data_IF_470243088402
#
_entry.id   IF_470243088402
#
_cell.length_a   1.000
_cell.length_b   1.000
_cell.length_c   1.000
_cell.angle_alpha   90.00
_cell.angle_beta   90.00
_cell.angle_gamma   90.00
#
_symmetry.space_group_name_H-M   'P 1'
#
loop_
_entity.id
_entity.type
_entity.pdbx_description
1 polymer ?
#
# COMPACT_ATOMS: atom_id res chain seq x y z
N UNK A 1 -21.56 -9.73 6.75
CA UNK A 1 -20.34 -9.14 6.05
C UNK A 1 -20.45 -8.20 4.95
N UNK A 2 -20.49 -7.22 5.24
CA UNK A 2 -20.73 -5.93 3.92
C UNK A 2 -19.54 -6.40 2.70
N UNK A 3 -19.97 -6.75 1.15
CA UNK A 3 -18.82 -7.55 0.35
C UNK A 3 -19.07 -8.68 0.52
N UNK A 4 -19.47 -9.49 0.54
CA UNK A 4 -18.70 -10.97 0.61
C UNK A 4 -20.81 -11.86 0.57
N UNK A 5 -22.13 -10.51 -0.15
CA UNK A 5 -23.19 -11.80 -0.72
C UNK A 5 -23.08 -11.65 -1.89
N UNK A 6 -23.76 -12.85 -2.59
CA UNK A 6 -24.29 -12.94 -3.79
C UNK A 6 -24.15 -11.58 -4.78
N UNK A 7 -25.40 -10.82 -4.29
CA UNK A 7 -25.50 -9.74 -5.26
C UNK A 7 -24.88 -8.90 -5.21
N UNK A 8 -23.38 -8.28 -4.24
CA UNK A 8 -22.44 -7.65 -4.06
C UNK A 8 -21.56 -8.29 -5.10
N UNK A 9 -21.53 -9.06 -5.23
CA UNK A 9 -20.37 -9.91 -5.90
C UNK A 9 -20.93 -9.72 -7.50
N UNK A 10 -22.17 -9.52 -7.72
CA UNK A 10 -22.45 -10.16 -9.04
C UNK A 10 -22.79 -8.48 -9.42
N UNK A 11 -23.04 -8.00 -8.64
CA UNK A 11 -23.03 -5.93 -8.99
C UNK A 11 -21.19 -5.61 -9.32
N UNK A 12 -20.75 -6.08 -8.43
CA UNK A 12 -19.01 -5.31 -8.74
C UNK A 12 -18.82 -6.24 -9.70
N UNK A 13 -18.82 -7.40 -9.90
CA UNK A 13 -18.46 -8.15 -11.27
C UNK A 13 -18.85 -7.55 -13.08
N UNK A 14 -20.27 -7.25 -12.82
CA UNK A 14 -21.07 -6.54 -13.48
C UNK A 14 -20.62 -5.15 -13.86
N UNK A 15 -20.09 -4.47 -12.98
CA UNK A 15 -19.91 -2.86 -13.16
C UNK A 15 -18.19 -3.16 -13.42
N UNK A 16 -17.30 -4.10 -13.53
CA UNK A 16 -16.23 -4.28 -13.60
C UNK A 16 -16.33 -4.60 -15.05
N UNK A 17 -17.24 -5.48 -15.16
CA UNK A 17 -17.19 -5.94 -16.84
C UNK A 17 -17.83 -4.80 -18.07
N UNK A 18 -18.77 -3.97 -17.52
CA UNK A 18 -19.08 -2.27 -17.61
C UNK A 18 -18.18 -1.69 -18.34
N UNK A 19 -17.35 -1.26 -16.99
CA UNK A 19 -16.12 -0.34 -17.21
C UNK A 19 -15.36 -0.81 -18.38
N UNK A 20 -14.63 -2.41 -18.07
CA UNK A 20 -14.10 -2.69 -19.07
C UNK A 20 -14.49 -2.61 -20.52
N UNK A 21 -15.88 -2.80 -20.82
CA UNK A 21 -16.50 -2.75 -22.51
C UNK A 21 -16.18 -1.38 -22.83
N UNK A 22 -16.25 0.10 -22.16
CA UNK A 22 -16.35 1.30 -22.86
C UNK A 22 -15.18 1.20 -23.88
N UNK A 23 -13.92 0.69 -24.07
CA UNK A 23 -13.05 0.75 -25.16
C UNK A 23 -13.34 -0.09 -25.95
N UNK A 24 -13.67 -0.92 -25.78
CA UNK A 24 -13.85 -1.82 -27.29
C UNK A 24 -15.34 -1.70 -28.09
N UNK A 25 -15.56 -1.26 -26.69
CA UNK A 25 -17.17 -0.59 -27.82
C UNK A 25 -17.24 1.10 -28.14
N UNK A 26 -16.39 1.27 -27.87
CA UNK A 26 -15.47 3.29 -28.74
C UNK A 26 -15.05 2.80 -29.43
N UNK A 27 -13.99 1.71 -29.58
CA UNK A 27 -13.19 1.53 -30.89
C UNK A 27 -14.19 0.78 -31.93
N UNK A 28 -15.39 -0.01 -31.62
CA UNK A 28 -16.53 -0.55 -32.60
C UNK A 28 -17.43 0.61 -33.22
N UNK A 29 -17.40 1.60 -32.48
CA UNK A 29 -18.34 2.57 -32.74
C UNK A 29 -17.69 3.70 -33.78
N UNK A 30 -16.27 3.91 -33.67
CA UNK A 30 -15.94 4.73 -34.42
C UNK A 30 -15.32 4.06 -35.66
N UNK A 31 -14.85 2.60 -35.98
CA UNK A 31 -14.86 1.96 -36.75
C UNK A 31 -16.29 1.86 -38.09
N UNK A 32 -17.06 2.07 -37.11
CA UNK A 32 -19.00 1.51 -37.63
C UNK A 32 -18.81 2.94 -37.84
N UNK A 33 -18.95 4.60 -37.36
CA UNK A 33 -19.10 5.66 -37.57
C UNK A 33 -17.85 5.95 -38.91
N UNK A 34 -16.99 5.55 -38.62
CA UNK A 34 -16.07 5.74 -40.33
C UNK A 34 -16.92 5.22 -41.44
N UNK A 35 -17.19 4.04 -41.28
CA UNK A 35 -17.85 3.18 -42.06
C UNK A 35 -19.13 3.99 -42.82
N UNK A 36 -19.44 4.28 -42.32
CA UNK A 36 -21.08 5.19 -42.41
C UNK A 36 -20.67 6.36 -43.00
N UNK A 37 -19.98 7.08 -42.47
CA UNK A 37 -19.40 8.34 -43.10
C UNK A 37 -20.18 9.61 -41.99
N UNK A 38 -20.88 8.89 -41.14
CA UNK A 38 -21.54 9.90 -39.86
C UNK A 38 -21.54 9.23 -38.71
N UNK A 39 -21.51 9.73 -37.74
CA UNK A 39 -21.60 9.73 -36.39
C UNK A 39 -22.94 8.95 -36.27
N UNK A 40 -23.02 7.43 -35.78
CA UNK A 40 -24.27 6.75 -35.95
C UNK A 40 -25.21 6.94 -34.57
N UNK A 41 -25.21 7.42 -33.73
CA UNK A 41 -25.85 7.75 -33.04
C UNK A 41 -25.74 9.62 -32.52
N UNK A 42 -24.66 9.91 -31.90
CA UNK A 42 -24.72 11.53 -31.58
C UNK A 42 -22.76 11.92 -31.75
N UNK A 43 -22.98 12.79 -31.99
CA UNK A 43 -21.53 13.32 -32.04
C UNK A 43 -20.46 14.08 -31.00
N UNK A 44 -21.43 13.97 -29.81
CA UNK A 44 -20.93 13.73 -28.65
C UNK A 44 -20.60 12.27 -27.97
N UNK A 45 -21.12 10.97 -28.64
CA UNK A 45 -20.91 10.02 -28.07
C UNK A 45 -19.51 9.39 -29.46
N UNK A 46 -19.44 10.25 -30.36
CA UNK A 46 -18.04 10.06 -31.26
C UNK A 46 -16.86 10.79 -30.93
N UNK A 47 -17.18 12.12 -30.33
CA UNK A 47 -15.57 12.69 -29.80
C UNK A 47 -15.70 11.33 -28.56
N UNK A 48 -16.58 11.17 -27.44
CA UNK A 48 -15.51 10.82 -26.21
C UNK A 48 -15.15 9.10 -27.10
N UNK A 49 -16.17 8.47 -28.00
CA UNK A 49 -15.18 7.38 -28.27
C UNK A 49 -13.53 6.99 -29.34
N UNK A 50 -14.03 8.66 -29.52
CA UNK A 50 -12.56 9.41 -30.35
C UNK A 50 -11.29 8.79 -29.22
N UNK A 51 -11.68 10.35 -28.06
CA UNK A 51 -11.00 10.30 -26.79
C UNK A 51 -10.44 9.17 -26.10
N UNK A 52 -11.62 8.11 -25.79
CA UNK A 52 -11.21 7.07 -25.33
C UNK A 52 -10.22 6.17 -26.33
N UNK A 53 -11.01 5.56 -27.35
CA UNK A 53 -10.06 4.77 -28.38
C UNK A 53 -8.39 5.50 -28.34
N UNK A 54 -8.12 6.43 -28.74
CA UNK A 54 -6.87 7.43 -29.06
C UNK A 54 -6.25 7.29 -27.51
N UNK A 55 -6.66 7.72 -26.32
CA UNK A 55 -6.07 7.47 -25.01
C UNK A 55 -5.76 6.08 -25.24
N UNK A 56 -6.70 4.74 -25.19
CA UNK A 56 -6.08 3.47 -25.04
C UNK A 56 -4.75 2.96 -26.41
N UNK A 57 -4.99 3.94 -27.64
CA UNK A 57 -3.89 2.92 -28.21
C UNK A 57 -2.14 4.29 -28.10
N UNK A 58 -2.83 5.36 -27.95
CA UNK A 58 -1.16 6.06 -27.94
C UNK A 58 -1.14 6.44 -26.09
N UNK A 59 -1.85 6.43 -25.48
CA UNK A 59 -1.21 6.33 -23.71
C UNK A 59 -1.36 5.14 -23.53
N UNK A 60 -2.10 3.95 -23.21
CA UNK A 60 -2.27 3.21 -22.41
C UNK A 60 -1.42 2.03 -23.09
N UNK A 61 -1.34 2.06 -24.09
CA UNK A 61 -0.43 0.45 -24.46
C UNK A 61 0.57 0.84 -24.57
N UNK A 62 1.37 1.98 -24.75
CA UNK A 62 2.60 2.54 -24.95
C UNK A 62 3.27 2.47 -22.94
N UNK A 63 2.28 3.26 -22.48
CA UNK A 63 2.74 3.23 -20.70
C UNK A 63 3.02 1.50 -20.50
N UNK A 64 2.04 0.80 -20.59
CA UNK A 64 1.73 -0.02 -20.19
C UNK A 64 3.60 -1.02 -20.62
N UNK A 65 3.73 -0.78 -21.43
CA UNK A 65 5.09 -1.26 -21.99
C UNK A 65 6.04 -0.82 -20.75
N UNK A 66 6.22 0.12 -20.99
CA UNK A 66 7.20 1.15 -20.33
C UNK A 66 6.75 1.02 -18.68
N UNK A 67 6.03 0.83 -18.16
CA UNK A 67 5.86 0.28 -16.67
C UNK A 67 6.57 -1.69 -16.38
N UNK A 68 6.63 -1.78 -17.30
CA UNK A 68 7.47 -3.38 -17.03
C UNK A 68 9.00 -3.15 -16.73
N UNK A 69 9.53 -2.08 -17.24
CA UNK A 69 11.43 -1.26 -17.11
C UNK A 69 11.22 -1.84 -15.28
N UNK A 70 12.82 -2.54 -15.27
CA UNK A 70 13.17 -3.07 -14.12
C UNK A 70 13.17 -1.93 -12.89
N UNK A 71 12.56 -1.73 -11.51
CA UNK A 71 13.21 -1.13 -10.56
C UNK A 71 14.18 -0.60 -10.31
N UNK A 72 14.69 0.68 -10.09
CA UNK A 72 15.65 1.38 -9.83
C UNK A 72 15.87 1.20 -8.23
N UNK A 73 16.74 0.04 -7.84
CA UNK A 73 16.73 -0.43 -6.13
C UNK A 73 17.92 1.00 -5.50
N UNK A 74 17.43 1.33 -4.25
CA UNK A 74 17.66 1.92 -3.40
C UNK A 74 19.55 1.71 -3.16
N UNK A 75 20.61 2.28 -2.83
CA UNK A 75 22.03 2.00 -2.75
C UNK A 75 21.53 0.50 -1.76
N UNK A 76 22.41 -0.58 -1.79
CA UNK A 76 22.22 -1.74 -0.70
C UNK A 76 22.81 -1.20 0.23
N UNK A 77 21.99 -1.60 1.38
CA UNK A 77 22.90 -2.20 2.73
C UNK A 77 24.04 -2.31 3.12
N UNK A 78 24.86 -2.04 3.80
CA UNK A 78 26.13 -2.67 4.34
C UNK A 78 25.45 -4.52 4.74
N UNK A 79 26.32 -5.31 5.34
CA UNK A 79 26.05 -6.57 5.64
C UNK A 79 25.90 -6.58 6.90
N UNK A 80 26.27 -4.92 7.78
CA UNK A 80 25.39 -5.27 9.57
C UNK A 80 24.33 -4.86 9.55
N UNK A 81 24.09 -3.80 8.82
CA UNK A 81 22.57 -3.46 8.40
C UNK A 81 21.80 -4.50 7.64
N UNK A 82 22.13 -5.07 7.11
CA UNK A 82 21.14 -6.33 6.45
C UNK A 82 21.35 -7.42 7.40
N UNK A 83 22.05 -7.51 8.35
CA UNK A 83 21.98 -8.86 9.27
C UNK A 83 21.21 -8.80 10.27
N UNK A 84 21.43 -6.95 10.53
CA UNK A 84 20.51 -6.50 11.55
C UNK A 84 19.00 -6.69 11.44
N UNK A 85 18.93 -6.06 10.16
CA UNK A 85 17.31 -5.71 9.55
C UNK A 85 16.79 -7.31 9.50
N UNK A 86 17.60 -9.00 9.37
CA UNK A 86 17.29 -9.48 8.94
C UNK A 86 17.09 -10.63 10.31
N UNK A 87 17.76 -10.00 11.21
CA UNK A 87 17.66 -10.62 12.65
C UNK A 87 16.64 -9.79 13.34
N UNK A 88 16.27 -8.97 13.52
CA UNK A 88 14.69 -8.05 13.91
C UNK A 88 13.56 -8.56 13.21
N UNK A 89 13.72 -8.89 11.92
CA UNK A 89 12.46 -9.69 11.48
C UNK A 89 12.30 -11.10 11.50
N UNK A 90 13.06 -11.91 11.58
CA UNK A 90 13.29 -13.22 11.88
C UNK A 90 12.82 -13.26 13.71
N UNK A 91 13.31 -12.29 14.51
CA UNK A 91 13.13 -12.06 16.37
C UNK A 91 10.98 -12.07 16.03
N UNK A 92 10.61 -11.52 15.20
CA UNK A 92 8.79 -11.51 15.30
C UNK A 92 8.43 -12.40 14.32
N UNK A 93 9.05 -13.50 13.62
CA UNK A 93 8.27 -14.76 13.22
C UNK A 93 7.91 -15.48 14.17
N UNK A 94 6.20 -15.43 14.38
CA UNK A 94 5.89 -16.60 15.56
C UNK A 94 5.39 -17.94 15.15
N UNK A 95 5.33 -18.07 13.80
CA UNK A 95 5.40 -19.40 13.00
C UNK A 95 6.08 -19.68 11.38
N UNK A 96 5.82 -20.94 11.00
CA UNK A 96 6.19 -21.32 9.96
C UNK A 96 5.05 -20.80 8.56
N UNK A 97 4.04 -19.96 8.82
CA UNK A 97 3.07 -19.73 7.96
C UNK A 97 3.19 -18.32 7.22
N UNK A 98 4.37 -17.61 7.65
CA UNK A 98 4.58 -16.40 7.70
C UNK A 98 6.07 -16.89 6.53
N UNK A 99 7.13 -17.59 7.00
CA UNK A 99 7.52 -18.15 5.89
C UNK A 99 7.16 -18.28 4.46
N UNK A 100 6.34 -19.52 4.47
CA UNK A 100 5.41 -20.10 3.40
C UNK A 100 4.53 -18.95 2.97
N UNK A 101 4.06 -18.02 3.56
CA UNK A 101 3.61 -16.87 2.46
C UNK A 101 3.78 -16.25 1.87
N UNK A 102 5.69 -15.81 2.28
CA UNK A 102 6.69 -15.10 0.85
C UNK A 102 6.04 -16.37 -0.19
N UNK A 103 5.89 -17.53 -0.07
CA UNK A 103 5.54 -18.80 -1.55
C UNK A 103 4.12 -18.97 -1.50
N UNK A 104 2.93 -18.14 -1.18
CA UNK A 104 1.34 -18.40 -1.54
C UNK A 104 1.32 -19.33 -0.33
N UNK A 105 1.93 -19.84 0.40
CA UNK A 105 1.39 -20.24 1.68
C UNK A 105 1.11 -21.89 1.11
N UNK A 106 1.81 -22.81 0.65
CA UNK A 106 2.62 -23.68 -0.20
C UNK A 106 2.85 -24.68 1.11
N UNK A 107 2.89 -25.56 1.13
CA UNK A 107 3.14 -27.26 2.37
C UNK A 107 5.40 -26.48 2.20
N UNK A 108 5.93 -26.57 3.30
CA UNK A 108 6.90 -25.81 3.36
C UNK A 108 8.10 -26.79 2.62
N UNK A 109 7.62 -28.23 2.74
CA UNK A 109 8.27 -29.77 2.42
C UNK A 109 8.87 -29.56 0.85
N UNK A 110 7.81 -28.87 0.29
CA UNK A 110 7.87 -28.19 -1.56
C UNK A 110 8.96 -27.00 -1.50
N UNK A 111 9.46 -25.92 -0.79
CA UNK A 111 9.80 -24.91 -0.64
C UNK A 111 11.56 -25.43 -1.11
N UNK A 112 12.12 -25.86 -1.70
CA UNK A 112 13.63 -25.99 -1.91
C UNK A 112 14.13 -24.70 -1.87
N UNK A 113 15.66 -25.18 -1.90
CA UNK A 113 17.22 -24.32 -1.49
C UNK A 113 17.08 -23.46 -2.73
N UNK A 114 16.70 -23.54 -3.89
CA UNK A 114 16.97 -22.21 -4.88
C UNK A 114 15.42 -21.08 -4.48
N UNK A 115 14.09 -22.13 -4.04
CA UNK A 115 13.48 -21.11 -4.48
C UNK A 115 13.19 -20.27 -3.16
N UNK A 116 14.53 -20.25 -2.32
CA UNK A 116 14.58 -19.77 -0.56
C UNK A 116 15.66 -18.97 -1.82
N UNK A 117 16.82 -18.91 -2.18
CA UNK A 117 17.51 -18.18 -2.89
C UNK A 117 16.92 -17.32 -3.54
N UNK A 118 16.12 -17.56 -4.08
CA UNK A 118 14.67 -16.45 -5.05
C UNK A 118 14.86 -15.59 -4.04
N UNK A 119 13.73 -16.01 -3.23
CA UNK A 119 13.08 -14.49 -2.37
C UNK A 119 14.06 -14.16 -1.35
N UNK A 120 14.95 -14.75 -0.94
CA UNK A 120 16.34 -14.04 0.04
C UNK A 120 17.46 -12.85 -0.80
N UNK A 121 17.42 -13.73 -2.40
CA UNK A 121 18.13 -12.65 -3.40
C UNK A 121 17.10 -11.03 -3.84
N UNK A 122 16.25 -10.79 -3.72
CA UNK A 122 14.53 -9.94 -3.84
C UNK A 122 15.43 -8.82 -2.44
N UNK A 123 14.83 -9.96 -1.50
CA UNK A 123 14.60 -9.47 -0.33
C UNK A 123 15.23 -8.98 0.69
N UNK A 124 16.60 -9.24 0.57
CA UNK A 124 17.46 -8.40 1.10
C UNK A 124 18.89 -8.10 0.39
N UNK A 125 19.30 -8.18 -1.00
CA UNK A 125 19.93 -7.83 -2.17
C UNK A 125 19.29 -7.10 -3.63
N UNK A 126 17.98 -7.02 -3.49
CA UNK A 126 17.35 -6.33 -4.56
C UNK A 126 18.01 -7.21 -5.83
N UNK A 127 17.93 -8.10 -6.02
CA UNK A 127 18.71 -8.89 -6.90
C UNK A 127 17.88 -9.75 -7.46
N UNK A 128 17.73 -10.77 -8.64
CA UNK A 128 18.16 -11.66 -9.07
C UNK A 128 19.00 -12.59 -8.73
N UNK A 129 19.24 -13.96 -7.98
CA UNK A 129 19.88 -15.07 -7.86
C UNK A 129 21.57 -14.60 -8.66
N UNK A 130 20.83 -14.56 -10.45
CA UNK A 130 22.67 -14.25 -11.04
C UNK A 130 23.16 -12.84 -10.78
N UNK A 131 22.84 -12.42 -10.03
CA UNK A 131 23.04 -11.05 -9.80
C UNK A 131 24.06 -11.02 -8.09
N UNK A 132 23.83 -12.29 -7.78
CA UNK A 132 24.91 -12.25 -6.32
C UNK A 132 26.06 -12.34 -6.47
N UNK A 133 26.64 -11.57 -5.44
CA UNK A 133 28.51 -11.79 -5.18
C UNK A 133 28.43 -12.36 -4.86
N UNK A 134 30.04 -13.13 -4.66
CA UNK A 134 30.65 -13.95 -4.56
C UNK A 134 30.76 -13.67 -2.42
N UNK A 135 31.05 -12.62 -2.53
CA UNK A 135 31.28 -11.86 -1.08
C UNK A 135 29.86 -12.11 -0.10
N UNK A 136 28.72 -12.53 -0.52
CA UNK A 136 27.66 -12.53 0.01
C UNK A 136 27.20 -13.71 0.21
N UNK A 137 27.80 -14.97 -0.19
CA UNK A 137 27.58 -16.49 0.07
C UNK A 137 27.50 -16.67 1.35
N UNK A 138 28.02 -16.61 2.19
CA UNK A 138 28.66 -16.64 3.57
C UNK A 138 27.15 -15.73 4.63
N UNK A 139 26.80 -14.90 4.23
CA UNK A 139 25.47 -14.11 4.57
C UNK A 139 24.35 -14.81 4.63
N UNK A 140 24.04 -15.26 3.21
CA UNK A 140 22.78 -15.54 2.61
C UNK A 140 23.12 -17.32 3.17
N UNK A 141 23.97 -18.09 3.34
CA UNK A 141 23.85 -19.52 4.01
C UNK A 141 23.67 -19.07 5.63
N UNK A 142 24.04 -18.03 6.49
CA UNK A 142 23.64 -17.92 7.35
C UNK A 142 21.95 -17.35 7.42
N UNK A 143 21.26 -16.68 6.49
CA UNK A 143 20.10 -16.86 6.33
C UNK A 143 18.82 -18.00 6.16
N UNK A 144 19.69 -18.72 5.27
CA UNK A 144 18.96 -20.16 4.88
C UNK A 144 19.33 -21.18 6.20
N UNK A 145 20.18 -20.67 6.88
CA UNK A 145 20.26 -21.93 8.18
C UNK A 145 18.79 -21.38 9.18
N UNK A 146 18.80 -20.33 9.09
CA UNK A 146 18.04 -19.76 9.97
C UNK A 146 16.22 -19.88 10.08
N UNK A 147 16.06 -20.08 8.46
CA UNK A 147 14.99 -20.28 7.65
C UNK A 147 14.88 -21.64 7.98
N UNK A 148 15.41 -22.54 7.73
CA UNK A 148 15.85 -23.84 7.57
C UNK A 148 15.08 -24.25 9.51
N UNK A 149 15.99 -23.54 10.45
CA UNK A 149 15.81 -23.55 11.62
C UNK A 149 14.01 -23.29 11.70
N UNK A 150 13.67 -22.14 11.61
CA UNK A 150 11.97 -22.01 11.41
C UNK A 150 11.23 -22.79 10.73
N UNK A 151 12.02 -23.16 9.55
CA UNK A 151 10.68 -24.58 8.79
C UNK A 151 11.00 -26.14 9.61
N UNK A 152 11.41 -26.26 11.11
CA UNK A 152 12.37 -27.49 11.31
C UNK A 152 12.57 -28.25 10.39
N UNK A 153 13.26 -27.89 9.58
CA UNK A 153 13.83 -29.06 8.02
C UNK A 153 14.60 -28.56 7.55
N UNK A 154 15.68 -29.16 6.82
CA UNK A 154 16.76 -28.77 5.72
C UNK A 154 15.95 -28.86 4.60
N UNK A 155 15.89 -28.13 3.81
CA UNK A 155 15.45 -27.77 2.48
C UNK A 155 16.02 -28.53 1.22
N UNK A 156 15.76 -29.32 0.80
CA UNK A 156 16.20 -30.11 -0.48
C UNK A 156 17.07 -29.32 -1.29
N UNK A 157 17.83 -30.06 -1.94
CA UNK A 157 18.70 -28.92 -2.95
C UNK A 157 17.40 -28.70 -4.30
N UNK A 158 18.29 -27.96 -5.08
CA UNK A 158 17.38 -27.61 -6.48
C UNK A 158 16.48 -27.31 -6.48
N UNK A 159 15.60 -26.89 -7.09
CA UNK A 159 14.30 -25.86 -7.27
C UNK A 159 13.22 -27.21 -7.29
N UNK A 160 12.01 -26.69 -6.59
CA UNK A 160 10.45 -27.45 -7.72
C UNK A 160 9.92 -25.76 -8.55
N UNK A 161 9.46 -26.48 -9.38
CA UNK A 161 9.44 -25.58 -10.45
C UNK A 161 7.48 -25.16 -10.35
N UNK A 162 6.84 -26.05 -9.51
CA UNK A 162 5.50 -25.63 -8.41
C UNK A 162 5.68 -24.30 -7.63
N UNK A 163 6.59 -24.62 -7.18
CA UNK A 163 6.40 -23.34 -6.10
C UNK A 163 7.13 -22.22 -6.56
N UNK A 164 6.79 -20.70 -6.10
CA UNK A 164 7.16 -19.38 -7.05
C UNK A 164 7.24 -18.93 -5.47
N UNK A 165 8.41 -17.57 -5.31
CA UNK A 165 9.05 -16.73 -3.99
C UNK A 165 7.85 -15.44 -4.55
N UNK A 166 7.41 -14.49 -4.11
CA UNK A 166 6.60 -13.16 -4.08
C UNK A 166 7.95 -12.13 -4.36
N UNK A 167 8.43 -11.90 -5.09
CA UNK A 167 9.47 -10.31 -5.44
C UNK A 167 8.53 -9.41 -6.05
N UNK A 168 8.48 -8.84 -4.95
CA UNK A 168 7.33 -7.99 -5.54
C UNK A 168 8.11 -6.52 -6.73
N UNK A 169 9.18 -6.19 -6.55
CA UNK A 169 9.92 -5.44 -7.20
C UNK A 169 11.15 -5.85 -8.84
N UNK A 170 10.69 -7.20 -8.56
CA UNK A 170 11.58 -7.64 -9.64
C UNK A 170 10.33 -8.50 -10.51
N UNK A 171 9.45 -8.98 -10.16
CA UNK A 171 8.20 -9.72 -10.49
C UNK A 171 7.54 -8.52 -11.92
N UNK A 172 6.66 -9.13 -12.50
CA UNK A 172 5.84 -8.43 -14.00
C UNK A 172 4.81 -7.27 -13.17
N UNK A 173 4.81 -5.95 -13.80
CA UNK A 173 4.01 -4.96 -13.32
C UNK A 173 2.75 -5.37 -14.01
N UNK A 174 1.39 -6.30 -12.97
CA UNK A 174 -0.03 -6.48 -13.55
C UNK A 174 -1.05 -4.99 -13.49
N UNK A 175 -1.84 -4.81 -14.41
CA UNK A 175 -2.18 -3.62 -14.41
C UNK A 175 -3.58 -4.04 -15.24
N UNK A 176 -4.48 -3.54 -15.14
CA UNK A 176 -5.88 -3.29 -15.98
C UNK A 176 -6.39 -2.22 -16.50
N UNK A 177 -6.53 -2.26 -17.77
CA UNK A 177 -6.89 -0.59 -18.41
C UNK A 177 -7.88 0.13 -17.67
N UNK A 178 -8.12 1.49 -17.65
CA UNK A 178 -8.53 2.17 -17.48
C UNK A 178 -9.68 3.33 -18.16
N UNK A 179 -10.34 3.48 -18.06
CA UNK A 179 -11.55 4.00 -18.52
C UNK A 179 -11.21 5.81 -18.70
N UNK A 180 -10.69 6.79 -19.98
CA UNK A 180 -10.26 8.24 -19.07
C UNK A 180 -11.13 8.78 -18.47
N UNK A 181 -12.16 8.93 -18.09
CA UNK A 181 -12.62 9.32 -16.78
C UNK A 181 -12.57 8.84 -15.59
N UNK A 182 -11.64 7.62 -15.17
CA UNK A 182 -11.20 7.32 -14.26
C UNK A 182 -10.41 8.54 -13.64
N UNK A 183 -9.36 8.84 -14.23
CA UNK A 183 -8.35 9.50 -13.91
C UNK A 183 -8.83 10.99 -13.31
N UNK A 184 -9.93 11.39 -12.93
CA UNK A 184 -11.13 12.49 -12.39
C UNK A 184 -11.33 12.01 -10.65
N UNK A 185 -11.01 11.03 -10.10
CA UNK A 185 -11.48 10.97 -8.86
C UNK A 185 -10.47 11.43 -7.98
N UNK A 186 -9.28 11.48 -8.05
CA UNK A 186 -8.04 11.87 -7.35
C UNK A 186 -8.05 11.92 -5.47
N UNK A 187 -8.78 12.76 -4.68
CA UNK A 187 -8.83 12.83 -3.03
C UNK A 187 -10.13 12.88 -3.26
N UNK A 188 -11.30 12.95 -4.24
CA UNK A 188 -12.28 12.79 -4.03
C UNK A 188 -12.89 11.87 -2.60
N UNK A 189 -12.42 11.06 -2.13
CA UNK A 189 -12.85 9.65 -1.35
C UNK A 189 -12.96 10.46 0.04
N UNK A 190 -11.70 11.48 0.89
CA UNK A 190 -11.77 11.90 1.75
C UNK A 190 -12.43 13.22 1.74
N UNK A 191 -12.78 13.86 1.04
CA UNK A 191 -13.44 15.36 0.78
C UNK A 191 -14.85 15.38 2.30
N UNK A 192 -15.26 14.47 2.14
CA UNK A 192 -16.15 14.73 3.41
C UNK A 192 -15.44 14.50 4.87
N UNK A 193 -14.21 14.05 4.80
CA UNK A 193 -13.62 13.67 5.80
C UNK A 193 -12.94 15.22 6.30
N UNK A 194 -12.82 15.93 5.54
CA UNK A 194 -11.54 17.19 4.95
C UNK A 194 -12.58 18.24 5.39
N UNK A 195 -13.91 17.84 4.86
CA UNK A 195 -14.93 18.89 5.40
C UNK A 195 -15.53 18.76 6.54
N UNK A 196 -15.60 17.83 7.24
CA UNK A 196 -16.25 18.05 8.61
C UNK A 196 -14.59 18.53 9.57
N UNK A 197 -13.31 17.57 9.15
CA UNK A 197 -12.54 18.84 9.67
C UNK A 197 -12.20 19.84 10.31
N UNK A 198 -12.27 20.45 8.78
CA UNK A 198 -12.35 22.29 8.75
C UNK A 198 -14.09 22.63 9.62
N UNK A 199 -14.53 22.28 9.04
CA UNK A 199 -15.53 22.55 10.32
C UNK A 199 -15.95 22.31 11.80
N UNK A 200 -15.19 21.31 12.10
CA UNK A 200 -14.56 21.30 13.56
C UNK A 200 -13.71 22.17 14.23
N UNK A 201 -12.76 22.43 13.38
CA UNK A 201 -11.44 23.49 14.10
C UNK A 201 -11.37 24.51 12.85
N UNK A 202 -11.96 25.45 12.50
CA UNK A 202 -12.00 26.41 11.51
C UNK A 202 -10.55 26.99 11.60
N UNK A 203 -9.99 27.31 12.87
CA UNK A 203 -8.57 27.73 12.90
C UNK A 203 -7.15 27.10 12.44
N UNK A 204 -7.81 25.83 12.29
CA UNK A 204 -6.59 25.00 12.23
C UNK A 204 -6.81 24.58 10.43
N UNK A 205 -5.58 25.31 10.19
CA UNK A 205 -5.32 25.04 8.42
C UNK A 205 -4.75 23.93 8.04
N UNK A 206 -5.60 23.10 6.59
CA UNK A 206 -5.89 21.67 6.15
C UNK A 206 -4.56 21.89 5.04
N UNK A 207 -3.53 20.67 5.35
CA UNK A 207 -2.53 20.88 3.89
C UNK A 207 -2.72 19.26 3.59
N UNK A 208 -3.73 19.32 2.37
CA UNK A 208 -4.03 17.73 1.44
C UNK A 208 -2.95 17.77 0.44
N UNK A 209 -2.05 16.65 0.83
CA UNK A 209 -1.60 16.08 -0.20
C UNK A 209 -1.75 14.96 -0.71
N UNK A 210 -1.49 15.63 -2.30
CA UNK A 210 -1.89 14.14 -3.44
C UNK A 210 -1.02 13.54 -3.85
N UNK A 211 -0.95 12.71 -3.54
CA UNK A 211 -0.18 11.63 -4.26
C UNK A 211 -0.37 10.99 -5.35
N UNK A 212 0.12 11.92 -6.60
CA UNK A 212 -0.67 11.32 -7.69
C UNK A 212 -0.28 10.08 -8.40
N UNK A 213 1.05 9.31 -8.02
CA UNK A 213 1.28 7.85 -8.42
C UNK A 213 0.20 7.23 -7.53
N UNK A 214 -0.58 7.76 -6.74
CA UNK A 214 -1.48 6.78 -5.74
C UNK A 214 -3.04 7.19 -6.03
N UNK A 215 -3.58 8.23 -6.52
CA UNK A 215 -4.58 9.16 -6.29
C UNK A 215 -5.22 9.02 -8.16
N UNK A 216 -5.21 7.66 -8.68
CA UNK A 216 -5.55 7.19 -9.25
C UNK A 216 -5.05 8.18 -10.64
N UNK A 217 -3.82 8.60 -10.83
CA UNK A 217 -3.28 9.60 -12.31
C UNK A 217 -2.58 9.35 -12.87
N UNK A 218 -2.52 9.31 -14.33
CA UNK A 218 -1.38 8.78 -15.28
C UNK A 218 -0.48 10.45 -14.96
N UNK A 219 0.88 10.20 -14.28
CA UNK A 219 1.82 10.73 -13.53
C UNK A 219 3.17 9.86 -13.99
N UNK A 220 4.27 10.79 -14.00
CA UNK A 220 5.70 10.70 -13.44
C UNK A 220 5.67 10.10 -12.70
N UNK A 221 6.92 9.11 -12.59
CA UNK A 221 7.41 8.19 -10.88
C UNK A 221 7.59 9.50 -9.84
N UNK A 222 6.96 8.23 -8.95
CA UNK A 222 6.75 9.15 -7.27
C UNK A 222 8.50 9.33 -7.28
N UNK A 223 8.41 10.44 -6.66
CA UNK A 223 9.74 10.74 -5.73
C UNK A 223 10.12 10.14 -4.82
N UNK A 224 11.67 9.77 -4.82
CA UNK A 224 12.11 9.03 -3.92
C UNK A 224 12.28 9.92 -2.75
N UNK A 225 12.64 9.08 -1.73
CA UNK A 225 12.06 8.93 0.03
C UNK A 225 13.30 10.46 -0.06
N UNK A 226 14.28 10.82 -0.38
CA UNK A 226 14.62 12.11 -0.15
C UNK A 226 14.08 13.62 -0.51
N UNK A 227 13.51 13.28 -2.32
CA UNK A 227 13.14 14.36 -2.71
C UNK A 227 11.52 14.39 -2.13
N UNK A 228 10.75 13.03 -1.90
CA UNK A 228 9.79 13.53 -0.75
C UNK A 228 9.67 14.22 0.15
N UNK A 229 10.98 13.84 1.00
CA UNK A 229 10.86 14.81 2.42
C UNK A 229 10.97 16.26 2.11
N UNK A 230 12.48 16.29 1.27
CA UNK A 230 12.30 17.70 0.64
C UNK A 230 11.03 18.63 0.47
N UNK A 231 10.26 18.02 -0.58
CA UNK A 231 9.21 18.19 -1.43
C UNK A 231 8.60 18.72 -0.03
N UNK A 232 8.29 17.68 0.98
CA UNK A 232 7.21 18.37 2.34
C UNK A 232 8.30 19.01 2.85
N UNK A 233 9.35 19.34 3.18
CA UNK A 233 9.89 20.40 4.11
C UNK A 233 10.12 21.57 3.26
N UNK A 234 9.43 21.29 2.17
CA UNK A 234 9.76 22.79 0.83
C UNK A 234 8.21 23.64 1.23
N UNK A 235 7.39 22.63 0.84
CA UNK A 235 5.44 22.87 1.30
C UNK A 235 5.45 23.80 2.68
N UNK A 236 6.02 23.00 4.13
CA UNK A 236 5.97 23.95 5.12
C UNK A 236 6.54 24.91 4.76
N UNK A 237 7.97 25.22 4.41
CA UNK A 237 8.49 26.11 4.46
C UNK A 237 7.44 27.61 3.79
N UNK A 238 7.33 27.12 2.52
CA UNK A 238 6.28 28.03 1.75
C UNK A 238 5.14 28.90 2.47
N UNK A 239 4.47 27.50 3.42
CA UNK A 239 3.53 28.04 4.20
C UNK A 239 3.64 28.64 5.50
N UNK A 240 5.20 28.79 5.92
CA UNK A 240 5.47 29.35 7.15
C UNK A 240 4.81 28.52 8.63
N UNK A 241 4.62 27.32 7.77
CA UNK A 241 4.55 26.37 9.22
C UNK A 241 5.19 25.69 9.83
N UNK A 242 5.64 26.11 11.20
CA UNK A 242 6.63 25.54 12.39
C UNK A 242 6.51 24.50 12.46
N UNK A 243 5.05 23.81 12.45
CA UNK A 243 4.51 22.57 13.48
C UNK A 243 2.69 22.13 12.95
N UNK A 244 3.08 20.92 12.76
CA UNK A 244 2.07 19.95 12.29
C UNK A 244 1.39 19.17 12.81
N UNK A 245 0.20 18.28 12.82
CA UNK A 245 -0.18 17.16 13.11
C UNK A 245 -0.73 16.00 11.44
N UNK A 246 0.54 14.93 11.23
CA UNK A 246 0.01 14.46 10.63
C UNK A 246 -1.15 12.84 10.76
N UNK A 247 -1.97 13.11 9.57
CA UNK A 247 -2.79 12.33 9.51
C UNK A 247 -2.69 11.40 8.20
N UNK A 248 -2.61 10.41 7.87
CA UNK A 248 -2.11 9.53 7.01
C UNK A 248 -2.90 8.28 6.93
N UNK A 249 -3.10 7.63 6.00
CA UNK A 249 -4.05 6.38 5.47
C UNK A 249 -3.43 5.42 4.88
N UNK A 250 -3.37 4.24 4.77
CA UNK A 250 -3.27 3.47 3.66
C UNK A 250 -1.72 3.68 3.40
N UNK A 251 -2.02 3.80 1.76
CA UNK A 251 -0.14 4.41 1.37
C UNK A 251 0.62 5.50 2.10
N UNK A 252 -0.33 6.77 2.07
CA UNK A 252 0.08 7.67 2.64
C UNK A 252 0.87 7.99 4.49
N UNK A 253 0.48 6.40 4.63
CA UNK A 253 1.28 5.90 6.16
C UNK A 253 2.73 5.83 5.92
N UNK A 254 3.02 5.33 4.59
CA UNK A 254 4.69 5.69 4.26
C UNK A 254 5.23 6.62 4.44
N UNK A 255 4.24 7.92 3.82
CA UNK A 255 4.70 9.14 3.63
C UNK A 255 5.06 9.94 5.21
N UNK A 256 4.21 9.71 6.46
CA UNK A 256 4.31 9.36 7.40
C UNK A 256 5.58 8.77 8.22
N UNK A 257 5.62 7.27 7.92
CA UNK A 257 6.97 6.74 8.24
C UNK A 257 8.03 7.29 8.05
N UNK A 258 7.95 8.06 6.83
CA UNK A 258 9.30 8.80 6.24
C UNK A 258 9.93 10.20 7.05
N UNK A 259 8.57 10.84 7.26
CA UNK A 259 8.89 12.40 8.41
C UNK A 259 9.23 11.72 9.38
N UNK A 260 8.27 10.59 9.92
CA UNK A 260 9.07 10.01 11.13
C UNK A 260 10.42 10.02 11.60
N UNK A 261 11.32 9.79 10.62
CA UNK A 261 12.38 9.30 10.86
C UNK A 261 13.36 10.49 10.08
N UNK A 262 13.13 11.12 9.65
CA UNK A 262 13.31 12.17 9.03
C UNK A 262 13.88 13.92 10.57
N UNK A 263 14.99 13.39 10.88
CA UNK A 263 15.14 14.05 12.18
C UNK A 263 14.43 16.00 12.05
N UNK A 264 14.41 16.74 10.46
CA UNK A 264 13.90 17.79 10.28
C UNK A 264 12.45 18.26 10.14
N UNK A 265 11.83 16.95 9.84
CA UNK A 265 10.55 17.19 9.57
C UNK A 265 9.98 16.62 11.03
N UNK A 266 10.26 15.10 11.62
CA UNK A 266 9.83 14.95 13.17
C UNK A 266 10.02 15.41 13.81
N UNK A 267 10.53 16.65 14.36
CA UNK A 267 10.56 18.01 15.00
C UNK A 267 9.95 19.01 14.81
N UNK A 268 9.38 19.16 13.91
CA UNK A 268 7.91 19.34 13.10
C UNK A 268 6.60 18.82 13.58
N UNK A 269 6.55 17.87 13.49
CA UNK A 269 5.32 16.99 13.78
C UNK A 269 4.79 16.71 15.37
N UNK A 270 3.97 16.92 15.65
CA UNK A 270 3.60 17.05 17.31
C UNK A 270 2.75 15.89 17.62
N UNK A 271 1.66 15.47 16.65
CA UNK A 271 1.49 14.08 17.03
C UNK A 271 1.11 13.55 15.68
N UNK A 272 0.42 11.87 15.70
CA UNK A 272 0.31 10.98 14.72
C UNK A 272 -0.45 10.27 14.27
N UNK A 273 -1.28 10.41 13.55
CA UNK A 273 -2.59 9.72 13.16
C UNK A 273 -2.05 8.67 11.77
N UNK A 274 -1.82 7.60 12.24
CA UNK A 274 -2.57 5.90 11.21
C UNK A 274 -3.62 5.95 11.52
N UNK A 275 -3.94 5.59 10.27
CA UNK A 275 -5.56 5.02 9.72
C UNK A 275 -5.17 3.90 8.82
N UNK A 276 -5.44 2.32 9.29
CA UNK A 276 -5.53 1.54 8.78
C UNK A 276 -3.87 1.21 8.18
N UNK A 277 -2.99 1.76 8.95
CA UNK A 277 -1.42 1.47 8.61
C UNK A 277 -0.70 0.34 7.51
N UNK A 278 -0.26 0.46 6.54
CA UNK A 278 0.57 -0.17 5.97
C UNK A 278 2.13 -1.04 6.77
N UNK A 279 2.57 0.53 7.39
CA UNK A 279 4.19 0.23 7.06
C UNK A 279 4.43 -0.72 8.83
N UNK A 280 3.38 -0.87 9.54
CA UNK A 280 3.75 -2.30 10.97
C UNK A 280 3.57 -3.47 10.49
N UNK A 281 4.67 -4.02 10.52
CA UNK A 281 4.83 -5.63 10.62
C UNK A 281 5.15 -6.11 8.82
N UNK A 282 5.53 -4.59 7.75
CA UNK A 282 6.07 -4.70 6.40
C UNK A 282 6.25 -5.88 5.92
N UNK A 283 7.33 -6.67 6.88
CA UNK A 283 8.23 -7.85 6.59
C UNK A 283 7.62 -9.08 6.49
N UNK A 284 6.26 -9.25 6.49
CA UNK A 284 5.00 -10.42 6.93
C UNK A 284 4.89 -10.07 5.60
N UNK A 285 4.14 -11.21 4.89
CA UNK A 285 3.72 -11.49 3.30
C UNK A 285 2.48 -10.65 3.10
N UNK A 286 0.91 -10.63 4.98
CA UNK A 286 0.18 -10.09 3.99
C UNK A 286 0.19 -9.27 3.36
N UNK A 287 0.43 -7.62 3.58
CA UNK A 287 0.42 -6.46 3.04
C UNK A 287 0.69 -7.00 1.25
N UNK A 288 2.03 -7.46 0.93
CA UNK A 288 2.19 -7.73 -0.18
C UNK A 288 1.13 -9.26 -0.91
N UNK A 289 1.44 -9.94 -0.63
CA UNK A 289 0.36 -10.89 -0.99
C UNK A 289 -1.21 -10.30 -1.56
N UNK A 290 -1.78 -10.00 -0.21
CA UNK A 290 -3.11 -9.50 -0.12
C UNK A 290 -3.51 -7.93 -1.31
N UNK A 291 -2.80 -7.50 -1.27
CA UNK A 291 -2.84 -6.59 -2.40
C UNK A 291 -2.35 -6.50 -3.63
N UNK A 292 -0.92 -7.09 -3.83
CA UNK A 292 -0.43 -7.11 -4.86
C UNK A 292 -0.75 -9.05 -5.94
N UNK A 293 -0.75 -9.76 -5.39
CA UNK A 293 -0.58 -11.02 -5.44
C UNK A 293 -2.49 -12.21 -5.30
N UNK A 294 -2.77 -11.69 -4.97
CA UNK A 294 -3.86 -12.31 -4.38
C UNK A 294 -5.08 -12.04 -5.57
N UNK A 295 -5.49 -13.80 -5.40
CA UNK A 295 -6.46 -13.64 -6.69
C UNK A 295 -7.94 -13.02 -5.83
N UNK A 296 -8.54 -12.11 -6.68
CA UNK A 296 -10.08 -12.12 -6.12
C UNK A 296 -11.03 -13.10 -5.86
N UNK A 297 -11.85 -13.33 -4.43
CA UNK A 297 -12.99 -14.07 -4.76
C UNK A 297 -14.03 -13.35 -3.94
N UNK A 298 -14.02 -12.61 -3.36
CA UNK A 298 -15.13 -12.25 -2.73
C UNK A 298 -15.77 -10.65 -3.73
N UNK A 299 -16.75 -9.93 -3.60
CA UNK A 299 -17.07 -9.00 -3.62
C UNK A 299 -15.78 -7.51 -3.51
N UNK A 300 -15.51 -7.72 -2.02
CA UNK A 300 -14.22 -6.58 -1.41
C UNK A 300 -13.20 -6.79 -2.11
N UNK A 301 -12.96 -8.09 -2.19
CA UNK A 301 -11.51 -8.17 -2.96
C UNK A 301 -11.42 -7.99 -4.48
N UNK A 302 -12.58 -8.42 -5.27
CA UNK A 302 -12.45 -8.00 -6.61
C UNK A 302 -13.04 -5.92 -6.36
N UNK A 303 -13.48 -5.48 -5.88
CA UNK A 303 -13.31 -4.23 -5.59
C UNK A 303 -12.23 -3.55 -5.42
N UNK A 304 -11.16 -3.83 -4.30
CA UNK A 304 -9.78 -3.85 -4.14
C UNK A 304 -8.72 -3.90 -5.29
N UNK A 305 -9.00 -4.76 -5.99
CA UNK A 305 -8.40 -5.65 -6.80
C UNK A 305 -8.79 -4.39 -8.47
N UNK A 306 -9.81 -4.62 -8.59
CA UNK A 306 -9.70 -3.56 -9.80
C UNK A 306 -9.70 -1.99 -9.44
N UNK A 307 -10.53 -1.38 -8.43
CA UNK A 307 -10.37 -0.21 -8.40
C UNK A 307 -9.09 0.49 -7.31
N UNK A 308 -8.09 0.00 -6.93
CA UNK A 308 -7.16 0.07 -6.87
C UNK A 308 -5.81 -0.87 -6.96
N UNK A 309 -5.65 -2.17 -6.44
CA UNK A 309 -4.83 -2.65 -7.18
C UNK A 309 -4.28 -3.02 -8.66
N UNK A 310 -5.18 -3.02 -9.53
CA UNK A 310 -4.40 -2.79 -10.98
C UNK A 310 -4.32 -1.44 -11.24
N UNK A 311 -4.86 -0.71 -10.98
CA UNK A 311 -4.48 0.78 -11.58
C UNK A 311 -2.79 0.96 -11.95
N UNK A 312 -2.57 1.11 -13.36
CA UNK A 312 -1.79 1.38 -13.90
C UNK A 312 -0.29 2.43 -13.01
N UNK A 313 -0.67 3.49 -12.49
CA UNK A 313 0.14 4.06 -11.46
C UNK A 313 0.33 3.77 -10.13
N UNK A 314 -0.39 2.92 -9.58
CA UNK A 314 -0.70 2.57 -8.40
C UNK A 314 -0.01 0.92 -8.18
N UNK A 315 -0.43 0.09 -9.69
CA UNK A 315 1.00 -0.97 -9.57
C UNK A 315 2.17 -0.78 -9.75
N UNK A 316 2.70 0.28 -10.77
CA UNK A 316 3.87 0.41 -10.92
C UNK A 316 4.70 1.18 -9.25
N UNK A 317 3.88 1.97 -8.58
CA UNK A 317 4.20 2.22 -7.38
C UNK A 317 4.94 0.90 -6.92
N UNK A 318 3.75 0.73 -6.61
CA UNK A 318 4.25 -0.61 -5.80
C UNK A 318 5.50 -1.69 -5.89
N UNK A 319 4.99 -1.70 -7.45
CA UNK A 319 5.99 -2.99 -8.23
C UNK A 319 7.33 -2.24 -8.48
N UNK A 320 7.56 -0.80 -9.06
CA UNK A 320 8.92 -0.55 -9.01
C UNK A 320 9.67 0.63 -8.28
N UNK A 321 8.48 0.97 -6.70
CA UNK A 321 9.06 2.27 -6.22
C UNK A 321 8.65 2.29 -4.36
N UNK A 322 8.55 0.72 -4.48
CA UNK A 322 8.32 0.38 -2.91
C UNK A 322 8.85 -0.84 -2.38
N UNK A 323 9.90 0.41 -1.69
CA UNK A 323 10.71 -0.46 -1.51
C UNK A 323 10.77 -1.08 0.35
N UNK A 324 9.88 -2.42 0.87
CA UNK A 324 9.65 -2.52 2.27
C UNK A 324 10.33 -2.10 3.29
N UNK A 325 11.84 -2.16 2.99
CA UNK A 325 12.69 -2.29 3.93
C UNK A 325 13.19 -1.13 4.46
N UNK A 326 12.98 0.33 3.22
CA UNK A 326 12.56 1.40 4.06
C UNK A 326 11.68 1.88 4.43
N UNK A 327 10.30 1.72 3.89
CA UNK A 327 8.89 1.47 4.07
C UNK A 327 8.66 1.26 5.75
N UNK A 328 9.13 -0.16 6.23
CA UNK A 328 8.38 -0.88 7.04
C UNK A 328 8.65 0.36 8.70
N UNK A 329 7.22 0.91 9.54
CA UNK A 329 7.42 0.64 11.16
C UNK A 329 7.77 0.08 11.75
N UNK A 330 8.42 0.06 12.76
CA UNK A 330 8.69 -0.30 14.00
C UNK A 330 8.15 0.14 15.40
N UNK A 331 7.36 -0.85 16.70
CA UNK A 331 6.71 -0.41 17.31
C UNK A 331 7.58 0.58 18.21
N UNK A 332 8.66 0.52 18.58
CA UNK A 332 10.28 1.56 18.91
C UNK A 332 10.41 2.45 18.49
N UNK A 333 9.93 3.22 16.73
CA UNK A 333 10.06 4.14 16.06
C UNK A 333 8.55 4.98 16.87
N UNK A 334 7.96 4.69 17.20
CA UNK A 334 6.60 5.64 17.53
C UNK A 334 6.76 5.84 19.28
N UNK A 335 7.76 5.16 19.91
CA UNK A 335 7.82 4.88 21.49
C UNK A 335 8.14 6.37 21.62
N UNK A 336 7.45 6.79 22.78
CA UNK A 336 7.32 8.02 23.65
C UNK A 336 6.89 9.68 22.39
N UNK A 337 6.33 8.94 21.39
CA UNK A 337 5.60 9.77 20.58
C UNK A 337 3.67 10.01 20.98
N UNK A 338 3.16 11.11 21.08
CA UNK A 338 1.65 10.96 20.66
C UNK A 338 1.47 10.25 19.44
N UNK A 339 1.09 9.14 19.71
CA UNK A 339 0.12 8.68 18.28
C UNK A 339 -1.25 8.05 18.55
N UNK A 340 -1.69 8.06 17.22
CA UNK A 340 -3.07 7.50 17.11
C UNK A 340 -3.24 6.34 15.66
N UNK A 341 -3.38 5.06 16.32
CA UNK A 341 -3.59 3.97 15.09
C UNK A 341 -5.07 3.56 15.25
N UNK A 342 -5.52 3.64 14.19
CA UNK A 342 -6.94 3.01 14.02
C UNK A 342 -6.76 1.86 13.12
N UNK A 343 -7.52 0.87 13.38
CA UNK A 343 -7.85 -0.46 12.90
C UNK A 343 -9.04 -0.63 12.48
N UNK A 344 -8.95 -1.51 10.88
CA UNK A 344 -10.37 -1.96 10.84
C UNK A 344 -9.88 -3.44 10.72
N UNK A 345 -11.14 -3.95 11.64
CA UNK A 345 -11.10 -5.46 11.90
C UNK A 345 -10.88 -6.53 10.96
N UNK A 346 -11.50 -5.90 9.48
CA UNK A 346 -12.20 -7.00 8.57
C UNK A 346 -11.34 -6.28 7.56
N UNK A 347 -9.87 -5.46 7.67
CA UNK A 347 -9.14 -5.20 6.82
C UNK A 347 -8.55 -6.42 5.70
N UNK A 348 -8.90 -6.11 4.60
CA UNK A 348 -8.42 -7.17 3.41
C UNK A 348 -6.93 -6.99 3.22
N UNK A 349 -6.34 -6.07 3.77
CA UNK A 349 -4.64 -5.68 3.35
C UNK A 349 -3.82 -5.59 4.35
N UNK A 350 -4.26 -5.33 5.30
CA UNK A 350 -3.09 -5.24 6.86
C UNK A 350 -4.08 -6.60 7.76
N UNK A 351 -3.00 -7.33 8.00
CA UNK A 351 -3.65 -8.14 9.26
C UNK A 351 -3.60 -7.20 10.51
N UNK A 352 -4.74 -7.04 10.44
CA UNK A 352 -5.16 -5.96 11.72
C UNK A 352 -5.22 -6.21 12.89
N UNK A 353 -5.40 -7.04 13.36
CA UNK A 353 -5.05 -8.21 14.51
C UNK A 353 -3.66 -8.55 14.85
N UNK A 354 -3.15 -8.92 13.98
CA UNK A 354 -1.78 -8.76 14.48
C UNK A 354 -0.80 -7.96 14.64
N UNK A 355 -1.25 -6.45 14.03
CA UNK A 355 -0.70 -5.01 13.95
C UNK A 355 -1.48 -4.70 15.31
N UNK A 356 -1.85 -4.86 15.65
CA UNK A 356 -3.14 -4.74 17.40
C UNK A 356 -2.36 -5.22 18.52
N UNK A 357 -1.88 -6.38 18.38
CA UNK A 357 -0.89 -7.40 19.12
C UNK A 357 0.15 -6.82 19.19
N UNK A 358 0.99 -6.69 18.40
CA UNK A 358 2.14 -5.82 18.07
C UNK A 358 2.41 -4.65 18.18
N UNK A 359 1.10 -3.46 18.24
CA UNK A 359 1.41 -2.36 19.01
C UNK A 359 1.18 -2.60 20.40
N UNK A 360 -0.28 -3.43 21.24
CA UNK A 360 -0.68 -3.12 22.29
C UNK A 360 0.18 -3.91 23.32
N UNK A 361 0.90 -5.21 22.77
CA UNK A 361 1.11 -6.30 23.18
C UNK A 361 -0.22 -7.27 24.14
N UNK A 362 -0.85 -7.22 23.55
CA UNK A 362 -2.34 -7.85 24.42
C UNK A 362 -2.77 -8.77 23.05
N UNK A 363 -3.10 -10.09 23.57
CA UNK A 363 -3.27 -10.74 23.23
C UNK A 363 -5.26 -10.92 23.70
N UNK A 364 -6.31 -10.88 22.56
CA UNK A 364 -7.63 -11.00 23.36
C UNK A 364 -8.08 -10.99 21.51
N UNK A 365 -9.26 -11.66 22.11
CA UNK A 365 -10.60 -12.27 21.08
C UNK A 365 -11.57 -10.97 20.77
N UNK A 366 -12.09 -10.14 22.26
CA UNK A 366 -12.49 -9.16 22.15
C UNK A 366 -11.82 -7.56 21.95
N UNK A 367 -11.36 -7.21 21.43
CA UNK A 367 -10.82 -5.69 21.48
C UNK A 367 -11.98 -4.75 21.56
N UNK A 368 -11.25 -4.10 22.68
CA UNK A 368 -12.24 -2.92 23.13
C UNK A 368 -12.07 -2.02 22.27
N UNK A 369 -13.23 -0.79 21.61
CA UNK A 369 -12.85 -0.20 20.72
C UNK A 369 -11.64 1.10 20.69
N UNK A 370 -11.75 1.28 21.91
CA UNK A 370 -10.06 2.15 22.16
C UNK A 370 -9.75 1.57 23.39
N UNK A 371 -8.22 1.87 22.92
CA UNK A 371 -7.20 1.05 23.55
C UNK A 371 -6.00 2.47 24.16
N UNK A 372 -5.54 2.62 25.35
CA UNK A 372 -4.21 3.51 25.28
C UNK A 372 -3.42 3.44 26.39
N UNK A 373 -2.30 3.81 26.26
CA UNK A 373 -0.91 3.75 26.88
C UNK A 373 0.29 4.46 26.16
N UNK A 374 0.67 5.16 27.33
CA UNK A 374 1.76 5.93 27.43
C UNK A 374 2.11 6.81 25.59
N UNK A 375 0.88 7.61 25.69
CA UNK A 375 1.29 8.32 24.43
C UNK A 375 0.70 7.63 23.12
N UNK A 376 0.59 6.24 23.20
CA UNK A 376 -0.28 5.31 22.02
C UNK A 376 -1.71 5.02 22.89
N UNK A 377 -2.26 5.34 21.38
CA UNK A 377 -3.79 5.30 21.07
C UNK A 377 -4.26 4.23 20.15
N UNK A 378 -4.87 3.28 20.17
CA UNK A 378 -5.35 2.54 19.44
C UNK A 378 -6.45 2.20 19.38
N UNK A 379 -7.65 2.48 18.29
CA UNK A 379 -8.90 2.36 17.65
C UNK A 379 -9.57 1.09 16.90
N UNK A 380 -9.98 0.46 17.82
CA UNK A 380 -10.50 -0.91 17.04
C UNK A 380 -11.57 -1.04 16.31
N UNK A 381 -12.06 -1.15 14.78
CA UNK A 381 -13.30 -0.54 14.32
C UNK A 381 -13.94 -2.12 13.97
N UNK A 382 -14.66 -2.35 14.82
CA UNK A 382 -15.14 -3.85 14.36
C UNK A 382 -16.15 -4.23 12.92
N UNK A 383 -15.95 -5.22 12.36
CA UNK A 383 -17.03 -5.58 11.05
C UNK A 383 -16.21 -4.41 10.08
N UNK A 384 -15.71 -3.71 9.92
CA UNK A 384 -15.45 -3.09 8.75
C UNK A 384 -14.12 -3.38 8.37
N UNK A 385 -14.06 -3.45 6.91
CA UNK A 385 -12.96 -3.29 5.73
C UNK A 385 -12.09 -1.81 5.97
N UNK A 386 -11.04 -2.05 4.91
CA UNK A 386 -9.94 -1.06 4.71
C UNK A 386 -10.72 -0.29 4.59
N UNK A 387 -10.32 1.49 5.07
CA UNK A 387 -10.66 2.87 4.05
C UNK A 387 -12.08 2.54 4.89
N UNK A 388 -12.70 1.60 5.36
CA UNK A 388 -14.57 2.00 5.41
C UNK A 388 -14.30 3.13 6.89
N UNK A 389 -13.37 3.29 7.72
CA UNK A 389 -13.95 4.45 8.83
C UNK A 389 -13.99 6.10 7.94
N UNK A 390 -14.01 5.86 6.94
CA UNK A 390 -14.19 6.90 5.96
C UNK A 390 -15.70 7.28 5.67
N UNK A 391 -16.38 5.87 5.58
CA UNK A 391 -17.67 5.84 4.70
C UNK A 391 -19.03 6.33 5.84
N UNK A 392 -19.19 6.88 6.66
CA UNK A 392 -20.07 7.36 7.15
C UNK A 392 -19.48 8.64 8.39
N UNK A 393 -20.45 9.27 8.96
CA UNK A 393 -19.89 10.64 9.77
C UNK A 393 -20.08 9.93 11.35
N UNK A 394 -20.02 8.76 11.80
CA UNK A 394 -20.07 8.28 12.82
C UNK A 394 -18.93 7.47 13.41
N UNK A 395 -18.46 7.14 11.80
CA UNK A 395 -17.31 6.70 11.79
C UNK A 395 -15.74 7.24 11.97
N UNK A 396 -16.26 8.66 11.06
CA UNK A 396 -14.83 9.97 10.78
C UNK A 396 -15.24 9.94 12.35
N UNK A 397 -16.65 10.36 12.79
CA UNK A 397 -15.76 11.82 14.41
C UNK A 397 -15.15 11.15 15.33
N UNK A 398 -14.58 9.64 15.96
CA UNK A 398 -13.72 9.62 16.22
C UNK A 398 -12.68 10.07 16.13
N UNK A 399 -11.40 9.99 14.48
CA UNK A 399 -10.96 10.37 14.32
C UNK A 399 -10.78 12.22 14.50
N UNK A 400 -11.91 12.89 13.88
CA UNK A 400 -11.71 14.17 14.02
C UNK A 400 -11.51 14.88 15.75
N UNK A 401 -12.10 14.05 16.47
CA UNK A 401 -12.11 14.31 17.84
C UNK A 401 -10.85 14.01 18.33
N UNK A 402 -9.62 12.88 17.76
CA UNK A 402 -8.22 12.43 17.96
C UNK A 402 -7.65 13.74 17.40
N UNK A 403 -7.76 14.05 16.43
CA UNK A 403 -7.47 15.31 15.48
C UNK A 403 -7.44 17.03 16.07
N UNK A 404 -8.34 17.20 16.69
CA UNK A 404 -8.68 18.13 17.85
C UNK A 404 -7.90 17.85 18.66
N UNK A 405 -8.03 17.13 19.53
CA UNK A 405 -7.18 16.93 20.83
C UNK A 405 -5.50 17.00 20.50
N UNK A 406 -5.10 16.96 19.31
CA UNK A 406 -3.60 16.90 19.23
C UNK A 406 -3.03 18.15 18.65
N UNK A 407 -4.76 18.69 17.87
CA UNK A 407 -4.27 20.59 17.67
C UNK A 407 -4.75 21.29 18.94
N UNK A 408 -5.14 20.77 20.12
CA UNK A 408 -5.35 21.58 21.24
C UNK A 408 -4.35 21.36 22.57
N UNK A 409 -3.97 20.53 22.38
CA UNK A 409 -2.58 20.14 23.50
C UNK A 409 -1.48 21.03 23.66
N UNK A 410 -1.56 21.62 22.19
CA UNK A 410 -0.62 22.58 22.21
C UNK A 410 -0.88 24.25 22.47
N UNK A 411 -2.15 24.73 22.34
CA UNK A 411 -3.33 25.65 22.64
C UNK A 411 -2.57 26.51 23.96
N UNK A 412 -2.70 24.97 25.50
CA UNK A 412 -2.72 25.06 26.78
C UNK A 412 -1.02 24.84 27.08
N UNK A 413 0.10 25.21 26.04
CA UNK A 413 1.30 25.38 26.33
C UNK A 413 2.21 25.77 25.68
N UNK A 414 1.29 27.44 24.90
CA UNK A 414 1.73 28.60 24.29
C UNK A 414 1.10 29.52 25.04
#
# INVERSE_FOLDING_TARGET
MLGRSLPEYVFIRLSIFALQLITPLSIAYMCASWYYKHALYSPWIAIYAGLEASFYLLVFVPRNRLLQKAATHPPLPSREEREALFAKCFAQLRDETYATGWFYFVDSKLIRRENLLDWLSWAFFGTHPDGLHEEWAEEIEGYLRNIEQLLGHKTEDGRDHTVRAIKVSLDPVVTAYRPLLWYLIGLWPYVPFLQELADADPDVGILATECLAISMHISAPPLSRPEMLAALTALLDVHSVSRVVVAAHSYGTVHAAHMLRDPTLSARVSAWLFIDPIPFLLHQPSVAYNFVYRQPRTANEWQLWYFASRDPDIARTLARHFFWAENILWKEDIEGRNVAVVLSELDQIVDAKEVRQYLTDEVTDEPKFRWQKEGLEVLWYRGIDHAQVFDTKTRRRPLISILQSFAERKRSLD
#
